data_IF_950637813050
#
_entry.id   IF_950637813050
#
_cell.length_a   1.000
_cell.length_b   1.000
_cell.length_c   1.000
_cell.angle_alpha   90.00
_cell.angle_beta   90.00
_cell.angle_gamma   90.00
#
_symmetry.space_group_name_H-M   'P 1'
#
loop_
_entity.id
_entity.type
_entity.pdbx_description
1 polymer ?
#
# COMPACT_ATOMS: atom_id res chain seq x y z
N UNK A 1 -11.00 53.17 17.52
CA UNK A 1 -10.81 51.98 18.50
C UNK A 1 -10.78 50.66 18.49
N UNK A 2 -10.20 49.86 17.92
CA UNK A 2 -10.27 49.03 16.86
C UNK A 2 -9.52 47.70 18.06
N UNK A 3 -10.51 46.83 18.86
CA UNK A 3 -10.31 45.69 19.88
C UNK A 3 -9.01 44.66 19.20
N UNK A 4 -8.49 44.86 19.66
CA UNK A 4 -7.19 43.67 19.55
C UNK A 4 -7.70 42.31 19.47
N UNK A 5 -7.67 41.57 18.23
CA UNK A 5 -7.86 40.38 17.95
C UNK A 5 -7.00 39.57 18.45
N UNK A 6 -6.52 38.83 20.11
CA UNK A 6 -5.79 38.59 20.12
C UNK A 6 -6.01 37.13 20.30
N UNK A 7 -5.47 36.12 19.34
CA UNK A 7 -5.70 34.39 19.53
C UNK A 7 -7.46 34.00 19.23
N UNK A 8 -7.98 34.07 18.02
CA UNK A 8 -8.42 33.62 16.79
C UNK A 8 -7.73 32.62 15.76
N UNK A 9 -8.27 31.44 15.83
CA UNK A 9 -7.58 31.06 14.72
C UNK A 9 -9.17 30.60 13.91
N UNK A 10 -8.93 31.08 12.68
CA UNK A 10 -9.69 31.49 11.68
C UNK A 10 -9.50 30.11 10.89
N UNK A 11 -10.77 28.80 10.35
CA UNK A 11 -10.62 28.39 9.05
C UNK A 11 -11.62 28.21 8.46
N UNK A 12 -11.19 28.55 6.91
CA UNK A 12 -12.24 28.81 6.25
C UNK A 12 -12.44 27.84 5.48
N UNK A 13 -13.71 27.19 4.34
CA UNK A 13 -13.49 26.45 3.82
C UNK A 13 -14.08 27.25 2.47
N UNK A 14 -14.09 26.46 1.12
CA UNK A 14 -14.08 26.60 0.07
C UNK A 14 -15.04 25.52 -0.77
N UNK A 15 -16.38 25.33 -0.69
CA UNK A 15 -16.98 24.30 -1.02
C UNK A 15 -18.14 24.65 -2.19
N UNK A 16 -17.90 23.96 -3.34
CA UNK A 16 -19.03 23.58 -4.13
C UNK A 16 -20.25 22.90 -3.83
N UNK A 17 -20.47 22.73 -2.11
CA UNK A 17 -21.53 21.42 -2.09
C UNK A 17 -23.15 23.02 -1.69
N UNK A 18 -24.07 22.58 -2.55
CA UNK A 18 -25.17 23.72 -2.30
C UNK A 18 -25.37 23.81 -0.73
N UNK A 19 -25.39 22.94 0.17
CA UNK A 19 -25.75 22.93 1.42
C UNK A 19 -25.24 21.55 2.48
N UNK A 20 -25.55 22.02 3.69
CA UNK A 20 -25.46 21.07 4.96
C UNK A 20 -24.53 21.46 6.01
N UNK A 21 -24.63 20.46 6.97
CA UNK A 21 -23.95 21.04 8.27
C UNK A 21 -22.61 21.58 8.15
N UNK A 22 -22.29 22.87 8.93
CA UNK A 22 -20.78 23.05 8.63
C UNK A 22 -19.74 22.04 9.52
N UNK A 23 -19.99 21.11 10.15
CA UNK A 23 -19.66 20.32 10.99
C UNK A 23 -19.36 18.67 9.91
N UNK A 24 -20.51 18.60 8.95
CA UNK A 24 -20.03 17.38 8.26
C UNK A 24 -18.92 17.82 6.70
N UNK A 25 -18.94 19.14 6.53
CA UNK A 25 -17.72 20.12 5.27
C UNK A 25 -16.65 19.51 6.35
N UNK A 26 -16.55 20.26 7.76
CA UNK A 26 -15.14 19.76 8.17
C UNK A 26 -14.97 18.47 8.54
N UNK A 27 -15.98 17.70 8.49
CA UNK A 27 -15.56 16.34 8.68
C UNK A 27 -14.58 15.58 7.35
N UNK A 28 -15.73 16.26 6.23
CA UNK A 28 -14.50 15.74 4.80
C UNK A 28 -13.59 16.51 4.43
N UNK A 29 -13.25 17.51 5.16
CA UNK A 29 -12.00 18.11 4.84
C UNK A 29 -10.90 17.44 6.07
N UNK A 30 -11.03 16.66 7.21
CA UNK A 30 -10.32 16.23 8.13
C UNK A 30 -10.36 14.87 7.23
N UNK A 31 -10.83 13.88 6.39
CA UNK A 31 -10.68 13.01 5.57
C UNK A 31 -9.74 13.04 4.42
N UNK A 32 -9.94 14.01 4.02
CA UNK A 32 -8.61 14.30 3.00
C UNK A 32 -7.10 14.32 3.78
N UNK A 33 -6.95 14.81 5.09
CA UNK A 33 -5.56 14.32 5.69
C UNK A 33 -6.18 12.97 5.10
N UNK A 34 -6.55 11.80 5.43
CA UNK A 34 -6.44 10.53 5.35
C UNK A 34 -5.63 10.41 3.61
N UNK A 35 -6.27 10.72 2.83
CA UNK A 35 -5.88 10.83 1.43
C UNK A 35 -4.10 11.41 1.17
N UNK A 36 -4.08 12.35 1.18
CA UNK A 36 -2.68 13.18 1.30
C UNK A 36 -1.33 12.10 2.61
N UNK A 37 -2.17 11.53 3.38
CA UNK A 37 -0.81 10.44 4.05
C UNK A 37 -0.91 9.27 3.35
N UNK A 38 -1.92 8.95 2.33
CA UNK A 38 -1.59 8.22 1.33
C UNK A 38 -0.71 8.01 0.21
N UNK A 39 -0.60 9.23 -0.16
CA UNK A 39 -0.07 9.85 -1.18
C UNK A 39 1.80 9.83 -0.92
N UNK A 40 1.53 10.34 0.34
CA UNK A 40 2.70 10.21 1.26
C UNK A 40 3.38 8.86 1.05
N UNK A 41 2.58 8.39 1.73
CA UNK A 41 3.04 6.31 1.75
C UNK A 41 3.42 6.06 0.30
N UNK A 42 2.83 6.72 -0.36
CA UNK A 42 3.13 6.10 -1.84
C UNK A 42 4.62 6.24 -2.65
N UNK A 43 5.29 7.71 -1.99
CA UNK A 43 6.07 8.08 -2.32
C UNK A 43 7.32 7.34 -1.84
N UNK A 44 6.66 6.67 -0.80
CA UNK A 44 8.05 5.34 0.31
C UNK A 44 7.81 4.10 -0.71
N UNK A 45 6.70 4.08 -1.68
CA UNK A 45 6.36 3.03 -2.54
C UNK A 45 7.60 3.14 -3.76
N UNK A 46 7.40 3.51 -4.14
CA UNK A 46 8.70 3.75 -5.52
C UNK A 46 8.07 5.12 -6.61
N UNK A 47 7.12 6.07 -5.78
CA UNK A 47 6.67 7.29 -6.40
C UNK A 47 8.15 8.35 -6.38
N UNK A 48 8.77 8.16 -5.86
CA UNK A 48 10.08 8.58 -5.82
C UNK A 48 11.26 8.33 -7.54
N UNK A 49 11.23 6.97 -7.75
CA UNK A 49 11.39 6.69 -8.61
C UNK A 49 11.27 6.38 -9.96
N UNK A 50 10.73 7.51 -10.36
CA UNK A 50 10.78 7.66 -12.18
C UNK A 50 11.56 7.39 -12.97
N UNK A 51 11.92 6.26 -13.08
CA UNK A 51 13.00 6.29 -13.70
C UNK A 51 13.29 6.47 -15.73
N UNK A 52 12.20 6.39 -16.10
CA UNK A 52 11.48 6.56 -17.23
C UNK A 52 11.84 8.17 -17.95
N UNK A 53 12.24 8.02 -19.36
CA UNK A 53 12.20 9.20 -20.19
C UNK A 53 10.85 9.50 -21.20
N UNK A 54 10.18 8.46 -21.04
CA UNK A 54 8.70 8.69 -21.92
C UNK A 54 7.41 8.51 -20.63
N UNK A 55 6.69 9.37 -21.02
CA UNK A 55 5.37 9.53 -20.30
C UNK A 55 4.68 8.39 -20.48
N UNK A 56 4.40 7.84 -21.28
CA UNK A 56 3.47 6.32 -21.04
C UNK A 56 3.70 5.38 -20.03
N UNK A 57 5.22 5.22 -20.01
CA UNK A 57 5.90 4.06 -19.41
C UNK A 57 5.48 4.91 -17.63
N UNK A 58 5.48 5.72 -17.57
CA UNK A 58 5.51 6.61 -16.29
C UNK A 58 4.01 6.66 -15.97
N UNK A 59 2.78 6.44 -16.51
CA UNK A 59 1.74 6.56 -16.60
C UNK A 59 1.76 4.84 -16.17
N UNK A 60 1.79 4.07 -16.67
CA UNK A 60 1.99 2.74 -16.05
C UNK A 60 2.51 2.37 -14.99
N UNK A 61 3.44 2.97 -14.72
CA UNK A 61 4.29 2.75 -13.14
C UNK A 61 3.40 3.52 -12.28
N UNK A 62 2.79 4.65 -12.56
CA UNK A 62 1.82 5.31 -11.50
C UNK A 62 0.59 4.06 -11.08
N UNK A 63 0.13 3.71 -12.36
CA UNK A 63 -1.11 2.56 -12.01
C UNK A 63 -0.55 1.56 -10.87
N UNK A 64 0.16 1.00 -11.64
CA UNK A 64 1.36 -0.11 -10.46
C UNK A 64 1.57 0.45 -9.18
N UNK A 65 1.60 1.48 -8.95
CA UNK A 65 1.84 1.92 -7.59
C UNK A 65 0.63 1.95 -7.07
N UNK A 66 -0.54 2.81 -7.93
CA UNK A 66 -1.60 2.63 -7.26
C UNK A 66 -2.04 1.20 -6.60
N UNK A 67 -1.81 0.28 -7.59
CA UNK A 67 -2.52 -0.97 -7.93
C UNK A 67 -1.58 -1.73 -6.39
N UNK A 68 -0.55 -1.52 -6.36
CA UNK A 68 0.13 -1.59 -4.65
C UNK A 68 -0.28 -0.89 -3.45
N UNK A 69 -0.74 0.57 -3.64
CA UNK A 69 -1.17 1.20 -2.34
C UNK A 69 -2.32 0.53 -2.12
N UNK A 70 -3.16 -0.07 -2.96
CA UNK A 70 -4.89 -0.44 -3.02
C UNK A 70 -4.80 -1.50 -2.19
N UNK A 71 -3.52 -2.62 -2.73
CA UNK A 71 -3.81 -4.25 -1.51
C UNK A 71 -3.30 -4.33 -0.52
N UNK A 72 -2.09 -3.37 -0.19
CA UNK A 72 -1.99 -2.58 0.95
C UNK A 72 -2.67 -2.29 2.29
N UNK A 73 -4.15 -1.49 1.40
CA UNK A 73 -4.89 -0.86 1.97
C UNK A 73 -6.15 -1.52 2.41
N UNK A 74 -6.50 -2.77 1.57
CA UNK A 74 -6.92 -4.00 1.84
C UNK A 74 -6.25 -5.12 2.70
N UNK A 75 -5.61 -5.16 2.47
CA UNK A 75 -4.50 -6.18 3.41
C UNK A 75 -4.77 -5.75 5.21
N UNK A 76 -4.63 -4.38 5.37
CA UNK A 76 -4.13 -4.26 6.41
C UNK A 76 -6.02 -3.63 7.14
N UNK A 77 -7.12 -3.54 6.12
CA UNK A 77 -8.67 -3.57 6.50
C UNK A 77 -8.54 -5.10 6.56
N UNK A 78 -8.96 -6.18 5.71
CA UNK A 78 -9.30 -7.30 6.21
C UNK A 78 -8.09 -8.54 6.62
N UNK A 79 -6.85 -8.37 6.98
CA UNK A 79 -6.39 -9.31 7.42
C UNK A 79 -5.59 -8.71 8.51
N UNK A 80 -5.14 -7.55 9.32
CA UNK A 80 -4.42 -7.14 10.28
C UNK A 80 -5.92 -6.22 11.19
N UNK A 81 -7.18 -6.59 11.12
CA UNK A 81 -8.32 -6.20 11.37
C UNK A 81 -7.76 -6.59 13.00
N UNK A 82 -7.89 -5.36 13.95
CA UNK A 82 -7.84 -5.85 15.75
C UNK A 82 -6.60 -6.02 15.96
N UNK A 83 -5.28 -5.64 15.16
CA UNK A 83 -3.68 -5.49 15.67
C UNK A 83 -3.51 -3.77 15.34
N UNK A 84 -2.72 -3.74 16.08
CA UNK A 84 -1.82 -2.10 15.73
C UNK A 84 -0.95 -2.06 14.58
N UNK A 85 -0.82 -3.43 13.88
CA UNK A 85 -0.31 -3.14 12.19
C UNK A 85 -1.44 -2.60 11.04
N UNK A 86 -2.29 -2.45 11.82
CA UNK A 86 -3.34 -1.92 10.78
C UNK A 86 -3.15 -0.34 10.57
N UNK A 87 -2.23 0.43 11.86
CA UNK A 87 -1.99 1.71 11.28
C UNK A 87 -0.73 2.04 11.13
N UNK A 88 0.26 0.49 10.68
CA UNK A 88 2.00 0.74 10.89
C UNK A 88 2.00 1.52 8.81
N UNK A 89 2.93 2.66 9.05
CA UNK A 89 3.40 3.27 7.36
C UNK A 89 3.74 2.00 6.63
N UNK A 90 4.03 2.47 5.18
CA UNK A 90 4.00 0.83 4.75
C UNK A 90 5.46 0.42 4.88
N UNK A 91 6.60 1.79 4.44
CA UNK A 91 7.85 0.63 5.17
C UNK A 91 8.29 0.48 6.41
N UNK A 92 7.18 0.23 6.86
CA UNK A 92 7.50 -0.30 8.25
C UNK A 92 6.30 -1.75 8.27
N UNK A 93 5.53 -1.67 7.69
CA UNK A 93 4.54 -3.21 6.89
C UNK A 93 5.64 -3.79 5.81
N UNK A 94 6.15 -3.31 5.18
CA UNK A 94 7.40 -3.83 4.29
C UNK A 94 8.32 -4.51 5.29
N UNK A 95 9.17 -3.48 5.62
CA UNK A 95 10.14 -4.15 6.68
C UNK A 95 10.14 -5.58 7.64
N UNK A 96 8.80 -5.65 8.34
CA UNK A 96 8.23 -6.55 9.24
C UNK A 96 7.49 -7.78 9.18
N UNK A 97 6.25 -7.30 7.87
CA UNK A 97 5.65 -8.32 7.53
C UNK A 97 5.79 -9.08 5.91
N UNK A 98 5.90 -8.28 5.38
CA UNK A 98 5.80 -8.32 4.00
C UNK A 98 7.61 -8.85 3.56
N UNK A 99 8.69 -9.06 4.26
CA UNK A 99 9.78 -9.14 3.90
C UNK A 99 9.97 -11.19 4.41
N UNK A 100 9.28 -10.87 5.67
CA UNK A 100 8.84 -12.24 6.06
C UNK A 100 8.06 -12.99 5.51
N UNK A 101 6.80 -12.59 4.82
CA UNK A 101 5.57 -13.17 4.34
C UNK A 101 6.78 -13.78 2.51
N UNK A 102 7.32 -13.34 2.20
CA UNK A 102 8.75 -13.05 1.43
C UNK A 102 9.18 -14.22 1.21
N UNK A 103 10.57 -14.08 2.23
CA UNK A 103 11.22 -15.50 2.65
C UNK A 103 10.48 -16.51 2.94
N UNK A 104 9.60 -16.89 3.18
CA UNK A 104 8.51 -17.79 3.80
C UNK A 104 8.07 -18.71 2.51
N UNK A 105 7.53 -17.36 1.20
CA UNK A 105 6.95 -18.05 -0.27
C UNK A 105 7.91 -18.26 -0.93
N UNK A 106 9.21 -17.29 -0.71
CA UNK A 106 10.26 -18.45 -1.64
C UNK A 106 10.63 -19.62 -1.15
N UNK A 107 11.00 -19.92 0.49
CA UNK A 107 11.69 -21.17 0.69
C UNK A 107 10.33 -22.12 0.23
N UNK A 108 9.33 -21.95 0.11
CA UNK A 108 8.09 -22.97 -0.17
C UNK A 108 8.34 -23.21 -1.39
N UNK A 109 8.53 -22.24 -2.13
CA UNK A 109 8.78 -22.17 -3.81
C UNK A 109 10.15 -23.02 -4.26
N UNK A 110 11.13 -23.30 -3.26
CA UNK A 110 12.18 -24.00 -3.30
C UNK A 110 12.05 -25.64 -2.79
N UNK A 111 10.94 -25.47 -1.54
CA UNK A 111 10.78 -26.33 -1.22
C UNK A 111 9.97 -27.27 -2.29
N UNK A 112 9.02 -26.58 -2.92
CA UNK A 112 7.62 -27.51 -4.29
C UNK A 112 8.99 -27.91 -5.42
N UNK A 113 9.91 -26.94 -5.73
CA UNK A 113 10.69 -27.24 -7.18
C UNK A 113 11.97 -28.59 -6.12
N UNK A 114 11.77 -28.79 -5.04
CA UNK A 114 12.92 -29.70 -4.48
C UNK A 114 11.87 -31.06 -4.55
N UNK A 115 11.05 -31.15 -4.38
CA UNK A 115 10.37 -32.55 -4.93
C UNK A 115 10.87 -33.38 -6.09
N UNK A 116 11.45 -34.61 -5.75
CA UNK A 116 12.32 -35.32 -6.88
C UNK A 116 11.04 -36.27 -7.38
N UNK A 117 10.56 -35.80 -8.55
CA UNK A 117 9.74 -37.12 -9.47
C UNK A 117 10.16 -38.41 -9.14
N UNK A 118 9.58 -39.02 -7.89
CA UNK A 118 10.22 -40.14 -8.02
C UNK A 118 9.82 -41.03 -9.09
N UNK A 119 10.17 -40.85 -10.33
CA UNK A 119 9.22 -41.62 -11.61
C UNK A 119 9.65 -43.28 -11.14
N UNK A 120 9.33 -44.16 -11.34
CA UNK A 120 9.78 -45.59 -11.44
C UNK A 120 11.16 -45.61 -12.31
N UNK A 121 12.28 -46.02 -11.60
CA UNK A 121 13.67 -46.73 -12.44
C UNK A 121 12.58 -47.24 -13.72
N UNK A 122 14.12 -47.27 -14.91
CA UNK A 122 13.73 -47.84 -15.94
C UNK A 122 14.41 -49.30 -15.88
N UNK A 123 13.30 -50.38 -16.02
CA UNK A 123 13.77 -51.87 -15.75
C UNK A 123 14.92 -52.11 -16.76
N UNK A 124 15.89 -52.47 -16.37
CA UNK A 124 16.89 -52.96 -16.92
C UNK A 124 16.33 -54.29 -17.46
N UNK A 125 16.33 -54.79 -18.82
CA UNK A 125 16.30 -56.09 -19.39
C UNK A 125 17.81 -56.27 -19.74
N UNK A 126 18.31 -57.68 -18.95
CA UNK A 126 19.41 -58.30 -19.42
C UNK A 126 19.69 -59.06 -20.51
N UNK A 127 20.20 -58.39 -21.70
CA UNK A 127 20.15 -59.54 -22.49
C UNK A 127 21.18 -61.35 -22.69
N UNK A 128 20.58 -62.42 -23.48
CA UNK A 128 21.23 -63.27 -23.47
C UNK A 128 22.77 -63.83 -23.56
#
# INVERSE_FOLDING_TARGET
MAPHLDRHRFTCFVTGTPGGQLADLELRHRRRARAEDRIRAAKDTGLRNLPLHDFTQNQIWLEIVALACELLAWMQLLALHGTDARRYEPKRLRLRLLAVAADWCAEGARSACGSPHTGPGPSRSSPP
#
